data_IF_111574760685
#
_entry.id   IF_111574760685
#
_cell.length_a   1.000
_cell.length_b   1.000
_cell.length_c   1.000
_cell.angle_alpha   90.00
_cell.angle_beta   90.00
_cell.angle_gamma   90.00
#
_symmetry.space_group_name_H-M   'P 1'
#
loop_
_entity.id
_entity.type
_entity.pdbx_description
1 polymer ?
#
# COMPACT_ATOMS: atom_id res chain seq x y z
N UNK A 1 -42.49 -36.51 30.04
CA UNK A 1 -41.29 -35.57 30.14
C UNK A 1 -39.92 -35.94 29.56
N UNK A 2 -39.51 -37.39 29.64
CA UNK A 2 -38.14 -37.80 28.85
C UNK A 2 -38.04 -37.47 27.42
N UNK A 3 -39.32 -38.07 26.69
CA UNK A 3 -39.46 -37.30 25.39
C UNK A 3 -38.83 -36.06 24.51
N UNK A 4 -39.43 -35.30 25.82
CA UNK A 4 -38.85 -34.11 25.49
C UNK A 4 -37.54 -33.67 25.40
N UNK A 5 -37.09 -34.05 26.62
CA UNK A 5 -35.08 -33.97 26.59
C UNK A 5 -34.47 -34.87 25.20
N UNK A 6 -34.42 -35.43 25.29
CA UNK A 6 -34.03 -36.48 24.01
C UNK A 6 -34.09 -35.47 23.02
N UNK A 7 -35.30 -34.95 22.12
CA UNK A 7 -35.03 -34.20 21.33
C UNK A 7 -34.60 -32.65 21.19
N UNK A 8 -34.59 -32.16 22.59
CA UNK A 8 -33.52 -30.95 22.56
C UNK A 8 -32.34 -31.15 22.82
N UNK A 9 -31.37 -32.49 23.09
CA UNK A 9 -30.16 -32.59 22.84
C UNK A 9 -29.87 -33.21 21.43
N UNK A 10 -31.11 -33.52 20.29
CA UNK A 10 -30.77 -33.80 19.42
C UNK A 10 -30.73 -32.27 18.40
N UNK A 11 -31.38 -31.65 18.64
CA UNK A 11 -31.38 -30.07 17.84
C UNK A 11 -31.07 -29.10 18.56
N UNK A 12 -29.85 -29.63 19.64
CA UNK A 12 -28.83 -28.47 19.92
C UNK A 12 -27.62 -28.39 18.57
N UNK A 13 -27.12 -29.15 18.50
CA UNK A 13 -25.94 -29.50 17.43
C UNK A 13 -26.33 -28.98 16.80
N UNK A 14 -27.45 -28.65 16.09
CA UNK A 14 -28.01 -28.07 14.26
C UNK A 14 -27.54 -26.89 14.94
N UNK A 15 -27.85 -26.07 15.86
CA UNK A 15 -27.81 -25.08 16.29
C UNK A 15 -26.21 -23.99 16.40
N UNK A 16 -25.36 -24.79 16.59
CA UNK A 16 -23.91 -24.60 16.96
C UNK A 16 -23.16 -24.37 15.26
N UNK A 17 -23.90 -25.71 14.31
CA UNK A 17 -23.17 -25.64 13.26
C UNK A 17 -22.75 -24.75 12.67
N UNK A 18 -23.48 -23.82 12.59
CA UNK A 18 -23.20 -22.36 12.10
C UNK A 18 -22.07 -21.56 12.30
N UNK A 19 -21.26 -21.52 13.55
CA UNK A 19 -20.31 -20.94 14.10
C UNK A 19 -19.13 -21.63 13.59
N UNK A 20 -19.14 -22.47 12.70
CA UNK A 20 -17.68 -23.34 12.49
C UNK A 20 -17.17 -23.03 11.12
N UNK A 21 -18.10 -22.58 10.47
CA UNK A 21 -17.65 -22.04 9.27
C UNK A 21 -17.30 -20.90 9.18
N UNK A 22 -15.89 -20.28 9.73
CA UNK A 22 -15.05 -19.35 9.41
C UNK A 22 -14.92 -19.75 8.06
N UNK A 23 -14.91 -18.79 7.09
CA UNK A 23 -13.98 -18.93 5.92
C UNK A 23 -12.81 -19.17 6.48
N UNK A 24 -11.92 -20.10 5.08
CA UNK A 24 -10.37 -19.76 5.46
C UNK A 24 -10.28 -18.28 4.81
N UNK A 25 -9.99 -17.20 5.49
CA UNK A 25 -9.77 -16.39 4.44
C UNK A 25 -8.40 -16.29 3.42
N UNK A 26 -8.39 -17.07 2.93
CA UNK A 26 -7.22 -17.30 2.30
C UNK A 26 -6.08 -15.46 2.67
N UNK A 27 -5.49 -15.61 3.70
CA UNK A 27 -4.76 -14.20 3.54
C UNK A 27 -3.98 -13.94 2.07
N UNK A 28 -4.34 -13.26 1.25
CA UNK A 28 -3.87 -12.84 0.03
C UNK A 28 -2.94 -11.96 1.02
N UNK A 29 -1.62 -12.03 1.28
CA UNK A 29 -0.29 -11.31 1.60
C UNK A 29 -0.22 -10.63 0.23
N UNK A 30 -0.93 -9.32 0.51
CA UNK A 30 -0.40 -8.26 -0.80
C UNK A 30 1.13 -7.81 -0.47
N UNK A 31 1.45 -8.17 -1.69
CA UNK A 31 3.47 -7.96 -1.87
C UNK A 31 3.36 -6.10 -1.54
N UNK A 32 3.52 -5.69 -0.51
CA UNK A 32 3.57 -4.62 -0.35
C UNK A 32 5.21 -4.17 -1.23
N UNK A 33 5.23 -3.77 -2.23
CA UNK A 33 6.52 -2.77 -2.62
C UNK A 33 6.69 -1.89 -2.11
N UNK A 34 8.19 -1.61 -0.90
CA UNK A 34 8.73 -1.05 -0.14
C UNK A 34 9.47 -0.23 -1.41
N UNK A 35 9.35 1.15 -1.69
CA UNK A 35 9.88 1.89 -2.70
C UNK A 35 11.54 1.74 -2.53
N UNK A 36 12.01 1.41 -3.10
CA UNK A 36 13.33 1.02 -3.00
C UNK A 36 14.22 2.85 -2.54
N UNK A 37 14.82 2.68 -1.69
CA UNK A 37 15.26 3.97 -0.93
C UNK A 37 16.33 4.00 -1.66
N UNK A 38 16.30 5.17 -2.35
CA UNK A 38 16.75 5.87 -3.68
C UNK A 38 17.32 6.70 -2.34
N UNK A 39 19.06 6.87 -2.10
CA UNK A 39 19.31 8.42 -1.51
C UNK A 39 19.38 8.98 -2.29
N UNK A 40 18.55 9.77 -2.59
CA UNK A 40 18.41 10.97 -3.47
C UNK A 40 18.68 12.40 -2.42
N UNK A 41 19.42 12.99 -2.94
CA UNK A 41 20.12 14.49 -2.93
C UNK A 41 19.29 15.29 -4.07
N UNK A 42 18.80 16.03 -3.19
CA UNK A 42 17.85 16.93 -4.16
C UNK A 42 19.01 18.42 -4.24
N UNK A 43 18.54 18.92 -5.23
CA UNK A 43 19.48 19.80 -5.05
C UNK A 43 18.63 21.33 -4.83
N UNK A 44 19.50 22.54 -3.65
CA UNK A 44 18.30 23.54 -3.16
C UNK A 44 17.64 24.11 -4.09
N UNK A 45 16.48 24.68 -4.05
CA UNK A 45 15.56 25.17 -4.91
C UNK A 45 15.76 26.01 -4.70
N UNK A 46 15.96 27.35 -6.22
CA UNK A 46 16.16 28.66 -6.33
C UNK A 46 15.25 29.44 -5.55
N UNK A 47 15.21 30.78 -5.40
CA UNK A 47 14.32 31.75 -5.02
C UNK A 47 13.60 32.13 -6.05
N UNK A 48 12.29 32.53 -5.70
CA UNK A 48 11.60 32.90 -7.00
C UNK A 48 10.93 34.68 -6.83
N UNK A 49 11.22 35.42 -7.41
CA UNK A 49 11.36 36.42 -7.25
C UNK A 49 10.59 37.39 -8.38
N UNK A 50 9.77 37.12 -9.38
CA UNK A 50 8.87 37.70 -9.97
C UNK A 50 9.78 37.47 -11.23
N UNK A 51 10.85 37.52 -11.28
CA UNK A 51 11.95 37.93 -13.14
C UNK A 51 11.60 36.75 -13.83
N UNK A 52 11.71 37.12 -15.07
CA UNK A 52 11.92 36.09 -16.24
C UNK A 52 13.49 35.19 -15.82
N UNK A 53 14.19 35.95 -15.06
CA UNK A 53 15.16 34.73 -14.62
C UNK A 53 15.04 33.99 -13.75
N UNK A 54 14.51 34.30 -12.67
CA UNK A 54 14.41 33.75 -11.20
C UNK A 54 13.47 32.71 -12.34
N UNK A 55 12.57 32.64 -12.58
CA UNK A 55 11.51 32.11 -13.36
C UNK A 55 11.81 30.68 -14.30
N UNK A 56 13.77 30.84 -15.56
CA UNK A 56 13.93 30.43 -16.23
C UNK A 56 14.97 29.50 -15.06
N UNK A 57 15.40 29.83 -14.49
CA UNK A 57 15.98 29.40 -13.14
C UNK A 57 15.09 28.04 -12.37
N UNK A 58 14.06 28.60 -12.01
CA UNK A 58 13.12 27.47 -11.33
C UNK A 58 12.91 26.37 -12.83
N UNK A 59 12.69 26.98 -13.59
CA UNK A 59 12.53 25.28 -14.83
C UNK A 59 13.55 24.75 -14.81
N UNK A 60 14.82 25.32 -14.74
CA UNK A 60 15.90 24.33 -15.11
C UNK A 60 15.57 23.37 -13.85
N UNK A 61 15.75 24.03 -12.52
CA UNK A 61 15.56 22.81 -11.36
C UNK A 61 15.17 22.02 -11.23
N UNK A 62 13.49 22.17 -11.86
CA UNK A 62 12.26 21.11 -12.13
C UNK A 62 12.78 19.81 -13.00
N UNK A 63 13.31 20.36 -14.11
CA UNK A 63 14.00 19.45 -15.37
C UNK A 63 15.16 18.61 -14.42
N UNK A 64 16.04 19.22 -13.97
CA UNK A 64 16.98 18.13 -13.08
C UNK A 64 16.45 17.63 -12.06
N UNK A 65 15.16 17.49 -11.02
CA UNK A 65 14.65 16.83 -10.18
C UNK A 65 13.91 15.95 -11.50
N UNK A 66 13.71 15.97 -11.97
CA UNK A 66 12.60 15.18 -12.85
C UNK A 66 13.71 13.67 -13.12
N UNK A 67 14.92 14.45 -13.87
CA UNK A 67 16.04 13.77 -14.19
C UNK A 67 16.38 13.20 -13.07
N UNK A 68 16.73 13.21 -11.82
CA UNK A 68 17.18 12.71 -10.82
C UNK A 68 16.00 11.22 -10.47
N UNK A 69 14.26 11.91 -10.63
CA UNK A 69 13.63 10.78 -10.02
C UNK A 69 13.77 9.77 -11.53
N UNK A 70 14.03 10.32 -12.44
CA UNK A 70 13.88 9.00 -13.39
C UNK A 70 15.11 8.15 -13.41
N UNK A 71 16.38 8.46 -13.25
CA UNK A 71 17.23 7.75 -13.21
C UNK A 71 17.17 7.24 -11.98
N UNK A 72 16.73 7.54 -10.79
CA UNK A 72 16.14 6.70 -9.63
C UNK A 72 15.41 5.56 -9.87
N UNK A 73 14.27 5.60 -10.84
CA UNK A 73 13.72 4.60 -11.25
C UNK A 73 13.73 3.58 -12.32
N UNK A 74 14.63 3.98 -12.87
CA UNK A 74 15.50 3.07 -14.09
C UNK A 74 15.74 1.76 -13.63
N UNK A 75 15.05 0.90 -13.96
CA UNK A 75 15.15 -0.86 -13.97
C UNK A 75 16.82 -1.32 -14.16
N UNK A 76 17.60 -0.84 -12.87
CA UNK A 76 18.82 -1.72 -12.86
C UNK A 76 18.67 -2.89 -13.62
N UNK A 77 18.71 -3.29 -14.55
CA UNK A 77 19.24 -4.56 -15.50
C UNK A 77 20.40 -4.65 -14.75
N UNK A 78 20.93 -5.65 -14.26
CA UNK A 78 21.99 -6.43 -13.64
C UNK A 78 21.84 -7.75 -13.62
#
# INVERSE_FOLDING_TARGET
MQSVQISILLLLPLLFSACASKPVYKIKTQEVFIPVKCNLTLPQKPKEDGSFASHKALAKYYLQVEQIAKDCTKETNE
#
